data_IF_600516049351
#
_entry.id   IF_600516049351
#
_cell.length_a   1.000
_cell.length_b   1.000
_cell.length_c   1.000
_cell.angle_alpha   90.00
_cell.angle_beta   90.00
_cell.angle_gamma   90.00
#
_symmetry.space_group_name_H-M   'P 1'
#
loop_
_entity.id
_entity.type
_entity.pdbx_description
1 polymer ?
#
# COMPACT_ATOMS: atom_id res chain seq x y z
N UNK A 1 -18.07 -34.45 -48.61
CA UNK A 1 -16.73 -33.13 -48.47
C UNK A 1 -17.55 -31.93 -48.46
N UNK A 2 -18.26 -31.37 -48.72
CA UNK A 2 -19.20 -30.37 -48.53
C UNK A 2 -19.64 -30.06 -46.72
N UNK A 3 -20.58 -31.05 -46.71
CA UNK A 3 -20.96 -31.02 -45.47
C UNK A 3 -19.77 -30.94 -44.13
N UNK A 4 -18.72 -31.50 -44.18
CA UNK A 4 -17.91 -32.04 -43.28
C UNK A 4 -17.03 -30.39 -42.54
N UNK A 5 -16.80 -29.84 -44.15
CA UNK A 5 -16.11 -28.78 -44.14
C UNK A 5 -16.69 -27.77 -43.07
N UNK A 6 -18.23 -27.71 -42.97
CA UNK A 6 -19.08 -26.51 -42.62
C UNK A 6 -18.84 -26.88 -41.15
N UNK A 7 -18.98 -28.10 -40.80
CA UNK A 7 -19.10 -28.79 -38.83
C UNK A 7 -17.77 -27.56 -38.63
N UNK A 8 -16.85 -28.46 -39.05
CA UNK A 8 -15.50 -27.92 -38.53
C UNK A 8 -15.15 -26.18 -38.57
N UNK A 9 -15.67 -25.72 -39.38
CA UNK A 9 -15.75 -24.17 -39.14
C UNK A 9 -16.92 -23.79 -38.25
N UNK A 10 -17.79 -24.28 -38.03
CA UNK A 10 -18.57 -24.26 -36.74
C UNK A 10 -18.12 -24.31 -35.59
N UNK A 11 -17.28 -25.82 -35.49
CA UNK A 11 -16.84 -25.77 -34.32
C UNK A 11 -15.48 -25.12 -33.82
N UNK A 12 -14.74 -24.71 -34.93
CA UNK A 12 -13.65 -23.65 -35.00
C UNK A 12 -14.12 -22.31 -33.93
N UNK A 13 -15.14 -21.63 -34.55
CA UNK A 13 -15.99 -20.37 -34.25
C UNK A 13 -16.57 -20.50 -33.00
N UNK A 14 -16.74 -21.91 -32.29
CA UNK A 14 -17.33 -21.98 -30.58
C UNK A 14 -15.88 -22.25 -29.81
N UNK A 15 -14.82 -22.40 -30.40
CA UNK A 15 -14.24 -22.50 -29.66
C UNK A 15 -12.93 -21.08 -29.48
N UNK A 16 -13.46 -20.17 -30.41
CA UNK A 16 -12.81 -18.65 -30.61
C UNK A 16 -14.04 -17.80 -29.47
N UNK A 17 -15.04 -18.50 -29.24
CA UNK A 17 -15.70 -17.48 -28.02
C UNK A 17 -15.54 -17.79 -26.95
N UNK A 18 -14.68 -19.07 -26.73
CA UNK A 18 -14.60 -19.30 -24.92
C UNK A 18 -13.51 -18.44 -24.36
N UNK A 19 -12.60 -17.82 -24.51
CA UNK A 19 -11.39 -16.92 -24.38
C UNK A 19 -11.94 -15.39 -24.21
N UNK A 20 -13.18 -14.96 -23.91
CA UNK A 20 -13.67 -13.43 -23.50
C UNK A 20 -14.21 -13.60 -22.16
N UNK A 21 -13.63 -14.36 -20.99
CA UNK A 21 -13.56 -13.78 -19.60
C UNK A 21 -12.34 -12.90 -19.60
N UNK A 22 -12.82 -11.48 -20.08
CA UNK A 22 -12.01 -10.08 -19.20
C UNK A 22 -11.42 -10.33 -17.90
N UNK A 23 -10.30 -11.18 -18.16
CA UNK A 23 -9.48 -11.11 -16.62
C UNK A 23 -9.66 -9.87 -16.18
N UNK A 24 -10.93 -9.95 -15.08
CA UNK A 24 -10.88 -8.33 -13.96
C UNK A 24 -9.44 -8.22 -13.53
N UNK A 25 -8.79 -6.97 -13.82
CA UNK A 25 -7.29 -6.74 -13.40
C UNK A 25 -7.76 -6.42 -12.43
N UNK A 26 -6.69 -7.09 -11.60
CA UNK A 26 -6.81 -6.88 -9.73
C UNK A 26 -6.79 -5.32 -9.52
N UNK A 27 -7.29 -5.29 -8.46
CA UNK A 27 -7.59 -4.18 -7.68
C UNK A 27 -6.42 -3.30 -7.84
N UNK A 28 -6.42 -1.95 -8.02
CA UNK A 28 -5.46 -0.58 -8.34
C UNK A 28 -4.33 -0.49 -9.49
N UNK A 29 -4.82 -1.83 -10.71
CA UNK A 29 -3.98 -2.41 -11.62
C UNK A 29 -3.54 -1.20 -12.28
N UNK A 30 -4.49 0.02 -12.66
CA UNK A 30 -4.45 0.76 -13.47
C UNK A 30 -3.78 1.95 -13.09
N UNK A 31 -3.59 2.30 -11.17
CA UNK A 31 -2.51 2.94 -10.77
C UNK A 31 -1.18 2.85 -10.98
N UNK A 32 -1.02 1.61 -10.63
CA UNK A 32 0.45 0.70 -10.92
C UNK A 32 1.09 0.91 -12.26
N UNK A 33 0.20 0.44 -13.51
CA UNK A 33 0.41 0.83 -14.14
C UNK A 33 0.75 2.37 -14.65
N UNK A 34 -0.12 3.48 -14.24
CA UNK A 34 0.23 4.68 -14.24
C UNK A 34 2.08 5.25 -13.70
N UNK A 35 2.25 4.32 -12.50
CA UNK A 35 3.30 4.44 -12.08
C UNK A 35 4.68 4.62 -12.60
N UNK A 36 4.18 3.08 -13.44
CA UNK A 36 5.31 2.50 -14.53
C UNK A 36 5.64 3.59 -15.64
N UNK A 37 4.44 3.65 -16.21
CA UNK A 37 4.97 4.84 -17.92
C UNK A 37 4.98 6.18 -17.02
N UNK A 38 4.56 6.38 -16.02
CA UNK A 38 5.63 7.97 -15.19
C UNK A 38 6.99 7.69 -15.24
N UNK A 39 7.18 6.52 -14.97
CA UNK A 39 8.77 6.24 -14.58
C UNK A 39 9.37 5.74 -16.03
N UNK A 40 8.81 5.37 -16.92
CA UNK A 40 9.25 4.86 -17.73
C UNK A 40 9.54 6.46 -18.73
N UNK A 41 9.08 7.63 -18.38
CA UNK A 41 9.25 8.83 -18.98
C UNK A 41 9.85 10.06 -18.22
N UNK A 42 10.34 9.72 -16.90
CA UNK A 42 10.77 10.29 -16.10
C UNK A 42 11.84 9.17 -15.08
N UNK A 43 12.94 8.85 -15.19
CA UNK A 43 13.15 7.60 -14.19
C UNK A 43 13.35 8.45 -12.75
N UNK A 44 12.58 7.59 -11.85
CA UNK A 44 13.03 8.18 -10.39
C UNK A 44 14.19 8.20 -10.06
N UNK A 45 14.59 9.04 -9.40
CA UNK A 45 15.98 9.67 -8.36
C UNK A 45 16.45 8.47 -7.85
N UNK A 46 17.86 8.66 -7.86
CA UNK A 46 18.83 7.51 -6.99
C UNK A 46 18.66 7.96 -5.80
N UNK A 47 18.53 7.05 -4.62
CA UNK A 47 18.63 7.16 -3.22
C UNK A 47 17.56 8.17 -2.78
N UNK A 48 16.54 8.03 -3.40
CA UNK A 48 15.06 8.74 -3.00
C UNK A 48 14.64 8.35 -1.64
N UNK A 49 13.95 8.91 -0.73
CA UNK A 49 12.89 8.69 0.29
C UNK A 49 11.41 8.14 -0.50
N UNK A 50 10.90 7.01 -0.47
CA UNK A 50 10.08 6.56 -0.93
C UNK A 50 8.80 6.44 0.52
N UNK A 51 8.18 6.98 -0.40
CA UNK A 51 6.93 6.94 0.50
C UNK A 51 5.48 5.93 -0.12
N UNK A 52 5.24 5.42 0.49
CA UNK A 52 3.64 3.49 0.08
C UNK A 52 3.08 4.44 1.31
N UNK A 53 1.74 3.59 0.46
CA UNK A 53 0.54 2.91 1.81
C UNK A 53 -0.56 3.57 0.48
N UNK A 54 -1.93 3.53 1.10
CA UNK A 54 -3.19 4.45 1.42
C UNK A 54 -3.29 5.64 0.65
N UNK A 55 -4.62 6.35 0.79
CA UNK A 55 -5.02 7.76 0.30
C UNK A 55 -4.47 8.90 1.02
N UNK A 56 -4.34 8.66 1.82
CA UNK A 56 -3.18 9.50 3.19
C UNK A 56 -1.69 9.99 2.20
N UNK A 57 -1.17 8.74 1.59
CA UNK A 57 0.29 8.99 0.85
C UNK A 57 -0.28 9.41 -0.16
N UNK A 58 -1.05 9.12 -0.83
CA UNK A 58 -1.65 9.35 -2.77
C UNK A 58 -2.70 10.89 -2.73
N UNK A 59 -2.73 11.62 -1.32
CA UNK A 59 -3.36 12.80 -1.29
C UNK A 59 -2.30 14.20 -1.47
N UNK A 60 -1.28 13.20 -0.51
CA UNK A 60 0.11 14.22 -0.56
C UNK A 60 1.14 14.24 -1.56
N UNK A 61 0.22 15.26 -2.25
CA UNK A 61 1.22 15.12 -3.81
C UNK A 61 2.03 16.07 -4.05
N UNK A 62 2.25 17.24 -2.63
CA UNK A 62 2.91 18.09 -3.21
C UNK A 62 4.21 17.97 -1.41
N UNK A 63 4.55 16.54 -1.18
CA UNK A 63 5.09 16.24 -0.09
C UNK A 63 6.67 16.05 -0.27
N UNK A 64 6.92 16.32 -1.97
CA UNK A 64 8.35 16.91 -1.78
C UNK A 64 8.96 18.84 -1.08
N UNK A 65 7.38 19.55 -1.40
CA UNK A 65 7.84 20.65 -0.73
C UNK A 65 7.94 20.88 0.63
N UNK A 66 7.74 19.71 1.21
CA UNK A 66 7.69 19.57 3.28
C UNK A 66 9.45 18.96 3.39
N UNK A 67 9.81 18.43 2.09
CA UNK A 67 11.45 17.84 2.58
C UNK A 67 12.17 18.22 1.06
N UNK A 68 12.35 19.77 0.83
CA UNK A 68 13.07 20.24 -0.39
C UNK A 68 14.59 19.63 -0.87
N UNK A 69 15.45 19.54 0.61
CA UNK A 69 16.88 18.70 0.72
C UNK A 69 16.99 17.35 0.40
N UNK A 70 15.46 16.32 0.23
CA UNK A 70 15.90 15.36 0.25
C UNK A 70 14.67 15.15 -1.43
N UNK A 71 15.17 13.78 -1.92
CA UNK A 71 14.72 13.82 -3.39
C UNK A 71 13.13 12.15 -2.86
N UNK A 72 12.28 13.01 -2.90
CA UNK A 72 10.80 12.04 -2.25
C UNK A 72 10.41 11.26 -3.78
N UNK A 73 10.02 10.07 -3.36
CA UNK A 73 9.26 9.23 -4.79
C UNK A 73 7.38 9.08 -3.79
N UNK A 74 6.62 9.70 -4.12
CA UNK A 74 5.03 9.17 -3.72
C UNK A 74 4.86 7.92 -4.60
N UNK A 75 4.36 6.69 -4.12
CA UNK A 75 4.13 5.90 -4.80
C UNK A 75 2.81 5.01 -3.93
N UNK A 76 2.09 6.18 -2.91
CA UNK A 76 0.84 5.94 -2.53
C UNK A 76 -0.41 5.52 -3.55
N UNK A 77 -1.21 4.91 -3.37
CA UNK A 77 -2.34 4.64 -4.17
C UNK A 77 -3.87 4.31 -3.30
N UNK A 78 -4.74 5.11 -4.05
CA UNK A 78 -5.91 5.38 -3.32
C UNK A 78 -6.98 3.83 -2.48
N UNK A 79 -7.24 3.99 -1.46
CA UNK A 79 -7.96 3.38 -0.38
C UNK A 79 -7.36 1.79 -0.26
N UNK A 80 -5.90 1.57 -0.56
CA UNK A 80 -5.26 0.23 -0.47
C UNK A 80 -5.22 -0.02 1.04
N UNK A 81 -5.07 -1.43 0.87
CA UNK A 81 -4.87 -2.29 2.76
C UNK A 81 -3.22 -2.75 2.24
N UNK A 82 -3.10 -3.39 3.81
CA UNK A 82 -1.75 -3.86 3.51
C UNK A 82 -1.49 -5.37 2.41
N UNK A 83 -2.84 -5.75 2.46
CA UNK A 83 -2.50 -6.97 1.42
C UNK A 83 -2.33 -6.48 -0.12
N UNK A 84 -2.62 -5.68 -0.37
CA UNK A 84 -2.52 -4.56 -1.81
C UNK A 84 -1.38 -4.00 -1.91
N UNK A 85 -0.79 -3.25 -0.67
CA UNK A 85 0.72 -3.07 -0.66
C UNK A 85 1.69 -4.27 -1.03
N UNK A 86 1.34 -5.33 -0.31
CA UNK A 86 1.98 -6.44 -0.28
C UNK A 86 2.38 -7.18 -1.65
N UNK A 87 1.08 -7.35 -2.57
CA UNK A 87 0.51 -7.52 -4.15
C UNK A 87 1.63 -6.79 -5.12
N UNK A 88 1.78 -5.69 -4.86
CA UNK A 88 2.46 -4.42 -5.53
C UNK A 88 3.71 -4.50 -5.28
N UNK A 89 4.60 -4.80 -3.58
CA UNK A 89 5.54 -4.42 -3.78
C UNK A 89 6.95 -4.66 -4.37
N UNK A 90 7.07 -5.55 -5.52
CA UNK A 90 7.73 -5.89 -6.24
C UNK A 90 7.63 -4.65 -7.65
N UNK A 91 6.54 -4.49 -7.72
CA UNK A 91 6.44 -2.83 -8.71
C UNK A 91 6.38 -1.81 -8.11
N UNK A 92 6.05 -1.48 -6.85
CA UNK A 92 6.29 -0.41 -5.86
C UNK A 92 7.33 -0.13 -5.13
N UNK A 93 8.19 -0.84 -4.75
CA UNK A 93 9.56 -0.59 -3.66
C UNK A 93 10.10 -1.23 -4.67
N UNK A 94 10.44 -2.22 -4.79
CA UNK A 94 11.89 -2.59 -4.98
C UNK A 94 12.90 -2.45 -6.37
N UNK A 95 12.19 -1.77 -7.60
CA UNK A 95 12.47 -0.94 -8.78
C UNK A 95 13.28 0.17 -8.11
N UNK A 96 12.89 0.86 -7.13
CA UNK A 96 13.37 2.51 -6.44
C UNK A 96 14.70 1.82 -5.56
N UNK A 97 15.38 1.04 -5.38
CA UNK A 97 16.46 0.71 -4.30
C UNK A 97 16.00 1.96 -3.28
N UNK A 98 15.22 2.50 -2.80
CA UNK A 98 15.28 3.53 -1.75
C UNK A 98 16.42 3.20 -0.39
N UNK A 99 16.74 5.24 -0.05
CA UNK A 99 17.52 4.91 0.76
C UNK A 99 16.65 4.86 2.21
N UNK A 100 15.38 5.04 2.42
CA UNK A 100 14.31 4.93 3.02
C UNK A 100 12.96 4.96 2.62
N UNK A 101 12.21 3.88 2.83
CA UNK A 101 10.93 3.97 3.18
C UNK A 101 10.05 4.04 3.81
N UNK A 102 9.21 5.19 3.18
CA UNK A 102 7.79 5.42 4.83
C UNK A 102 6.84 4.60 4.49
N UNK A 103 6.10 4.13 5.19
CA UNK A 103 4.82 3.14 5.40
C UNK A 103 4.09 4.10 5.89
N UNK A 104 2.98 4.69 5.16
CA UNK A 104 1.61 4.70 5.96
C UNK A 104 0.43 3.40 5.53
N UNK A 105 0.19 2.62 5.68
CA UNK A 105 -0.80 1.44 5.41
C UNK A 105 -1.51 0.77 6.76
N UNK A 106 -2.42 0.38 6.60
CA UNK A 106 -3.38 -0.77 7.76
C UNK A 106 -4.91 -0.29 8.10
N UNK A 107 -5.04 1.53 8.06
CA UNK A 107 -6.43 2.01 8.36
C UNK A 107 -7.34 1.33 7.71
N UNK A 108 -7.22 1.47 6.24
CA UNK A 108 -8.55 0.76 5.45
C UNK A 108 -8.58 -0.61 5.52
N UNK A 109 -7.68 -1.77 6.18
CA UNK A 109 -7.75 -3.04 7.25
C UNK A 109 -8.54 -3.26 8.00
N UNK A 110 -8.89 -2.25 8.59
CA UNK A 110 -10.13 -2.48 9.14
C UNK A 110 -11.75 -2.69 8.88
N UNK A 111 -11.47 -1.71 8.38
CA UNK A 111 -13.09 -1.60 7.26
C UNK A 111 -13.35 -2.61 6.14
N UNK A 112 -12.30 -3.24 5.65
CA UNK A 112 -12.85 -4.42 4.83
C UNK A 112 -13.42 -5.74 5.16
N UNK A 113 -13.20 -5.50 6.50
CA UNK A 113 -13.73 -7.35 6.98
C UNK A 113 -14.14 -7.04 8.58
N UNK A 114 -15.38 -7.74 9.12
CA UNK A 114 -15.45 -7.81 10.39
C UNK A 114 -14.51 -8.98 11.17
N UNK A 115 -13.52 -9.61 10.45
CA UNK A 115 -13.08 -10.44 11.06
C UNK A 115 -11.46 -9.72 10.81
N UNK A 116 -11.14 -8.56 10.45
CA UNK A 116 -9.88 -7.92 10.33
C UNK A 116 -9.85 -6.92 12.16
N UNK A 117 -8.77 -7.73 13.03
CA UNK A 117 -8.28 -7.27 14.47
C UNK A 117 -7.07 -6.79 13.96
N UNK A 118 -6.39 -6.28 15.24
CA UNK A 118 -4.94 -5.80 15.48
C UNK A 118 -4.35 -6.89 15.27
N UNK A 119 -4.19 -8.00 15.62
CA UNK A 119 -3.26 -9.07 15.49
C UNK A 119 -3.17 -9.33 13.28
N UNK A 120 -4.59 -9.13 12.96
CA UNK A 120 -4.29 -9.57 11.43
C UNK A 120 -3.92 -8.54 11.36
N UNK A 121 -3.94 -6.89 11.25
CA UNK A 121 -2.84 -5.85 10.66
C UNK A 121 -1.67 -5.85 11.03
N UNK A 122 -1.33 -6.41 12.70
CA UNK A 122 0.22 -7.02 12.57
C UNK A 122 0.53 -7.80 11.53
N UNK A 123 -0.13 -9.16 11.77
CA UNK A 123 0.40 -10.30 10.79
C UNK A 123 0.93 -9.68 9.40
N UNK A 124 -0.04 -8.76 8.91
CA UNK A 124 0.21 -8.44 7.57
C UNK A 124 1.50 -7.42 7.53
N UNK A 125 1.54 -6.12 8.10
CA UNK A 125 2.27 -5.28 8.53
C UNK A 125 3.80 -6.14 8.65
N UNK A 126 3.62 -7.16 9.29
CA UNK A 126 5.24 -7.91 9.29
C UNK A 126 5.55 -8.76 8.22
N UNK A 127 4.67 -9.69 7.29
CA UNK A 127 4.70 -9.94 6.20
C UNK A 127 5.38 -8.87 5.31
N UNK A 128 5.11 -7.49 4.99
CA UNK A 128 5.45 -6.83 4.38
C UNK A 128 6.52 -6.35 4.56
N UNK A 129 7.13 -6.14 5.83
CA UNK A 129 8.62 -5.68 6.77
C UNK A 129 9.09 -6.68 6.19
N UNK A 130 8.75 -8.01 6.43
CA UNK A 130 10.21 -8.97 6.01
C UNK A 130 10.07 -9.33 4.44
N UNK A 131 9.31 -9.41 3.70
CA UNK A 131 9.80 -9.28 2.08
C UNK A 131 10.15 -8.33 1.82
N UNK A 132 10.48 -6.64 2.54
CA UNK A 132 10.83 -5.44 2.18
C UNK A 132 12.28 -5.94 2.61
N UNK A 133 12.64 -6.17 3.87
CA UNK A 133 13.73 -6.62 4.03
C UNK A 133 14.70 -7.53 3.62
N UNK A 134 13.98 -8.55 2.94
CA UNK A 134 14.89 -9.72 2.23
C UNK A 134 15.09 -9.24 1.27
N UNK A 135 14.92 -8.64 0.22
CA UNK A 135 14.91 -7.53 -1.12
C UNK A 135 16.07 -6.58 -0.87
N UNK A 136 15.45 -5.78 0.04
CA UNK A 136 16.24 -4.23 0.78
C UNK A 136 16.91 -4.44 1.88
N UNK A 137 17.94 -5.34 2.23
CA UNK A 137 18.29 -5.44 3.98
C UNK A 137 18.63 -3.74 4.04
N UNK A 138 19.21 -3.33 3.96
CA UNK A 138 20.63 -2.05 3.74
C UNK A 138 18.87 -0.56 4.01
N UNK A 139 18.00 -0.71 3.33
CA UNK A 139 16.85 0.28 3.23
C UNK A 139 16.42 0.42 4.97
N UNK A 140 16.13 1.77 5.05
CA UNK A 140 15.95 2.01 6.30
C UNK A 140 14.48 2.02 6.12
N UNK A 141 12.99 1.94 7.07
CA UNK A 141 11.74 1.32 7.28
C UNK A 141 11.37 2.44 8.15
N UNK A 142 10.49 3.52 7.80
CA UNK A 142 10.05 4.25 8.89
C UNK A 142 8.34 3.73 9.02
N UNK A 143 7.73 3.86 10.02
CA UNK A 143 6.33 2.82 10.14
C UNK A 143 5.86 4.65 10.85
N UNK A 144 4.78 5.27 9.48
CA UNK A 144 3.82 6.06 10.40
C UNK A 144 2.41 5.29 10.75
N UNK A 145 2.03 6.00 12.10
CA UNK A 145 1.28 4.82 12.70
C UNK A 145 0.12 5.25 12.08
N UNK A 146 -1.26 4.32 12.23
CA UNK A 146 -2.32 4.12 11.62
C UNK A 146 -3.50 5.28 12.63
N UNK A 147 -3.70 6.63 11.91
CA UNK A 147 -3.80 7.69 12.24
C UNK A 147 -5.51 7.03 12.68
N UNK A 148 -6.02 7.97 13.69
CA UNK A 148 -7.29 7.87 14.26
C UNK A 148 -7.95 8.86 12.86
N UNK A 149 -9.52 9.07 12.70
CA UNK A 149 -10.24 9.65 11.97
C UNK A 149 -11.51 9.36 12.63
N UNK A 150 -12.87 10.03 12.93
CA UNK A 150 -13.74 11.01 12.61
C UNK A 150 -14.32 9.19 12.10
N UNK A 151 -14.14 9.18 10.89
CA UNK A 151 -15.00 7.88 10.05
C UNK A 151 -14.54 6.41 10.26
N UNK A 152 -13.72 6.22 11.64
CA UNK A 152 -13.27 5.41 11.65
C UNK A 152 -12.98 4.76 13.55
N UNK A 153 -13.55 6.23 14.11
CA UNK A 153 -14.15 5.86 15.32
C UNK A 153 -14.26 4.21 16.23
N UNK A 154 -15.16 3.67 15.53
CA UNK A 154 -15.40 2.18 15.90
C UNK A 154 -14.00 0.80 15.74
N UNK A 155 -13.57 1.58 14.87
CA UNK A 155 -12.12 0.99 15.25
C UNK A 155 -10.63 1.04 16.02
N UNK A 156 -10.89 2.49 16.47
CA UNK A 156 -10.03 3.08 17.06
C UNK A 156 -9.66 2.18 18.46
N UNK A 157 -9.92 1.32 18.99
CA UNK A 157 -9.50 0.21 19.88
C UNK A 157 -8.47 -0.94 19.40
N UNK A 158 -8.39 -1.20 18.36
CA UNK A 158 -7.84 -2.27 17.35
C UNK A 158 -6.42 -1.17 16.82
N UNK A 159 -6.84 -0.05 15.96
CA UNK A 159 -6.10 0.91 15.53
C UNK A 159 -4.66 0.72 16.91
N UNK A 160 -5.34 1.45 17.54
CA UNK A 160 -4.11 1.59 18.89
C UNK A 160 -3.63 -0.06 19.16
N UNK A 161 -4.15 -0.78 19.80
CA UNK A 161 -3.50 -1.96 19.51
C UNK A 161 -2.80 -2.53 18.66
N UNK A 162 -3.11 -2.52 17.40
CA UNK A 162 -2.11 -2.25 16.22
C UNK A 162 -0.78 -1.47 16.52
N UNK A 163 -0.63 -0.70 16.52
CA UNK A 163 0.00 0.40 16.52
C UNK A 163 1.25 0.33 17.64
N UNK A 164 0.64 -0.37 18.73
CA UNK A 164 1.54 -1.01 19.92
C UNK A 164 2.04 -1.80 19.76
N UNK A 165 1.60 -2.89 19.09
CA UNK A 165 2.42 -4.48 18.56
C UNK A 165 3.67 -3.98 17.19
N UNK A 166 3.06 -2.78 16.55
CA UNK A 166 4.00 -2.83 15.54
C UNK A 166 4.98 -1.97 16.51
N UNK A 167 5.19 -0.98 16.82
CA UNK A 167 6.24 0.12 17.66
C UNK A 167 6.46 -0.56 18.17
N UNK A 168 6.17 -2.15 19.46
CA UNK A 168 7.35 -2.88 20.22
C UNK A 168 7.77 -3.76 19.25
N UNK A 169 7.25 -4.28 17.80
CA UNK A 169 8.32 -5.39 17.14
C UNK A 169 9.82 -4.27 16.52
N UNK A 170 8.85 -2.56 16.01
CA UNK A 170 10.05 -2.14 15.49
C UNK A 170 11.33 -1.66 16.19
N UNK A 171 10.81 -1.75 17.52
CA UNK A 171 12.08 -1.30 18.41
C UNK A 171 13.21 -2.16 18.46
N UNK A 172 12.77 -3.82 17.81
CA UNK A 172 13.73 -4.78 18.46
C UNK A 172 14.37 -5.03 16.87
N UNK A 173 14.06 -4.10 15.85
CA UNK A 173 14.73 -3.94 14.50
C UNK A 173 15.78 -2.93 13.74
N UNK A 174 16.71 -3.62 13.21
CA UNK A 174 17.84 -2.83 12.82
C UNK A 174 17.44 -2.06 11.59
N UNK A 175 17.55 -0.71 11.20
CA UNK A 175 17.04 0.32 10.25
C UNK A 175 15.78 0.27 10.30
N UNK A 176 14.78 0.42 11.50
CA UNK A 176 13.36 0.36 11.38
C UNK A 176 12.92 1.39 12.76
N UNK A 177 12.11 2.63 12.06
CA UNK A 177 11.42 3.69 13.14
C UNK A 177 10.41 3.49 13.30
N UNK A 178 9.60 4.18 14.08
CA UNK A 178 8.03 4.33 14.22
C UNK A 178 7.90 5.61 14.22
N UNK A 179 7.08 6.51 13.66
CA UNK A 179 6.27 7.40 13.72
C UNK A 179 5.29 7.70 14.51
N UNK A 180 4.89 8.28 15.75
CA UNK A 180 3.42 8.45 16.22
C UNK A 180 2.76 9.94 15.96
N UNK A 181 1.83 9.87 14.61
CA UNK A 181 1.16 11.07 14.10
C UNK A 181 -0.45 10.37 15.29
N UNK A 182 -0.83 9.29 15.69
CA UNK A 182 -1.68 8.67 16.23
C UNK A 182 -2.23 9.81 17.45
N UNK A 183 -1.14 10.04 18.47
CA UNK A 183 -1.66 10.36 19.56
C UNK A 183 -1.55 12.30 19.28
N UNK A 184 -0.61 12.75 18.32
CA UNK A 184 -0.89 13.99 17.74
C UNK A 184 -2.40 14.65 17.12
N UNK A 185 -3.00 13.62 16.92
CA UNK A 185 -4.24 13.94 16.05
C UNK A 185 -5.53 13.92 17.05
N UNK A 186 -5.49 13.45 18.29
CA UNK A 186 -6.38 13.48 19.25
C UNK A 186 -6.56 14.69 20.05
N UNK A 187 -7.58 15.15 20.91
CA UNK A 187 -8.10 15.88 21.71
C UNK A 187 -8.24 15.56 22.82
N UNK A 188 -7.81 17.02 24.04
CA UNK A 188 -7.56 16.59 25.41
C UNK A 188 -8.41 15.00 26.01
N UNK A 189 -9.95 15.07 25.29
CA UNK A 189 -10.83 14.14 25.75
C UNK A 189 -10.45 12.48 24.79
N UNK A 190 -9.51 12.27 24.08
CA UNK A 190 -8.92 11.38 23.13
C UNK A 190 -9.98 10.80 21.86
N UNK A 191 -10.52 11.96 21.73
CA UNK A 191 -11.75 11.87 20.12
C UNK A 191 -10.52 12.68 18.75
N UNK A 192 -11.05 12.59 17.90
CA UNK A 192 -9.82 12.71 16.85
C UNK A 192 -10.19 14.31 16.47
N UNK A 193 -9.22 14.93 16.36
CA UNK A 193 -9.77 16.40 15.92
C UNK A 193 -10.26 16.48 14.89
N UNK A 194 -11.39 17.31 14.75
CA UNK A 194 -12.26 17.67 13.06
C UNK A 194 -11.79 17.80 12.33
N UNK A 195 -10.64 19.16 12.86
CA UNK A 195 -10.09 20.28 11.67
C UNK A 195 -9.11 19.87 10.79
N UNK A 196 -8.73 18.41 11.07
CA UNK A 196 -7.81 17.93 10.52
C UNK A 196 -7.98 16.84 9.42
N UNK A 197 -9.58 16.72 9.12
CA UNK A 197 -9.99 15.62 8.59
C UNK A 197 -10.38 15.66 7.07
#
# INVERSE_FOLDING_TARGET
MKQFSRLIILLLLQLCNQNSYAQQAAPFYQEIQAFKQQDSINPPPADAILFIGSSSVRGWSDVQNYFPEYKIINRGFGGSTLPDVIRYAPDIIYPYKPSQIVIYAGENDFPSSQSVTADTVFKRFTQLFGMIRAELPKTNILFVSIKPSPSRLKYMPEMVKANGMIRKYLKKKTRAEYADVYSKMLLADGSPMPDIF
#
